data_IF_683348340260
#
_entry.id   IF_683348340260
#
_cell.length_a   1.000
_cell.length_b   1.000
_cell.length_c   1.000
_cell.angle_alpha   90.00
_cell.angle_beta   90.00
_cell.angle_gamma   90.00
#
_symmetry.space_group_name_H-M   'P 1'
#
loop_
_entity.id
_entity.type
_entity.pdbx_description
1 polymer ?
#
# COMPACT_ATOMS: atom_id res chain seq x y z
N UNK A 1 -8.55 14.26 2.96
CA UNK A 1 -7.75 13.21 2.85
C UNK A 1 -6.75 13.85 2.94
N UNK A 2 -5.49 12.96 3.47
CA UNK A 2 -4.14 13.13 3.18
C UNK A 2 -3.63 13.34 1.76
N UNK A 3 -2.26 14.26 1.41
CA UNK A 3 -1.66 14.47 0.13
C UNK A 3 -0.61 13.83 0.16
N UNK A 4 -0.55 13.24 -0.74
CA UNK A 4 0.57 12.49 -1.40
C UNK A 4 1.82 13.22 -1.78
N UNK A 5 2.94 12.70 -0.85
CA UNK A 5 4.06 13.94 -0.55
C UNK A 5 5.68 13.02 -0.94
N UNK A 6 5.47 13.41 -2.55
CA UNK A 6 6.80 12.69 -2.99
C UNK A 6 7.85 14.20 -3.56
N UNK A 7 9.16 13.06 -3.34
CA UNK A 7 9.90 13.97 -3.58
C UNK A 7 10.16 14.14 -5.29
N UNK A 8 11.28 15.33 -5.71
CA UNK A 8 10.92 15.78 -7.10
C UNK A 8 11.34 14.70 -7.89
N UNK A 9 12.05 14.07 -7.84
CA UNK A 9 12.70 12.82 -8.53
C UNK A 9 11.50 11.83 -8.73
N UNK A 10 11.13 11.26 -7.78
CA UNK A 10 9.59 10.48 -7.62
C UNK A 10 8.56 10.65 -8.07
N UNK A 11 8.41 12.28 -7.79
CA UNK A 11 7.35 12.85 -9.04
C UNK A 11 7.30 12.78 -10.12
N UNK A 12 8.13 12.91 -10.69
CA UNK A 12 8.61 13.01 -12.22
C UNK A 12 8.54 11.51 -12.45
N UNK A 13 9.25 10.59 -11.96
CA UNK A 13 9.36 9.46 -12.48
C UNK A 13 7.32 9.03 -12.20
N UNK A 14 6.72 8.93 -11.71
CA UNK A 14 5.83 8.08 -11.08
C UNK A 14 4.51 8.68 -11.68
N UNK A 15 4.82 10.18 -12.39
CA UNK A 15 3.64 11.01 -12.79
C UNK A 15 2.70 9.85 -13.82
N UNK A 16 3.46 9.36 -15.01
CA UNK A 16 2.67 8.36 -16.32
C UNK A 16 1.52 7.46 -14.99
N UNK A 17 2.02 7.00 -13.74
CA UNK A 17 0.92 5.99 -13.43
C UNK A 17 -0.01 6.91 -12.43
N UNK A 18 0.26 7.89 -12.15
CA UNK A 18 -0.92 8.40 -11.42
C UNK A 18 -1.83 9.37 -12.26
N UNK A 19 -1.25 9.85 -13.76
CA UNK A 19 -2.19 10.38 -14.87
C UNK A 19 -2.81 8.97 -15.49
N UNK A 20 -2.85 8.01 -15.53
CA UNK A 20 -3.06 7.18 -15.85
C UNK A 20 -4.30 5.95 -14.84
N UNK A 21 -3.83 6.17 -13.62
CA UNK A 21 -4.85 5.58 -12.91
C UNK A 21 -4.59 6.88 -11.28
N UNK A 22 -5.56 7.86 -11.05
CA UNK A 22 -5.41 8.69 -10.59
C UNK A 22 -5.73 7.86 -8.93
N UNK A 23 -5.30 8.18 -8.16
CA UNK A 23 -5.49 7.83 -6.46
C UNK A 23 -6.85 7.22 -6.01
N UNK A 24 -7.66 8.39 -6.07
CA UNK A 24 -9.51 7.97 -5.89
C UNK A 24 -10.14 7.26 -6.97
N UNK A 25 -9.44 6.08 -7.89
CA UNK A 25 -9.24 5.55 -9.11
C UNK A 25 -9.10 3.99 -8.27
N UNK A 26 -7.57 4.11 -7.89
CA UNK A 26 -6.95 3.52 -7.51
C UNK A 26 -7.30 2.38 -6.63
N UNK A 27 -7.17 1.06 -6.21
CA UNK A 27 -7.17 0.35 -4.81
C UNK A 27 -9.46 0.29 -4.52
N UNK A 28 -10.03 0.56 -5.63
CA UNK A 28 -11.26 0.61 -5.41
C UNK A 28 -12.18 -0.75 -4.69
N UNK A 29 -11.15 -1.67 -4.43
CA UNK A 29 -11.30 -3.18 -3.63
C UNK A 29 -10.93 -3.25 -2.76
N UNK A 30 -11.36 -3.60 -1.62
CA UNK A 30 -10.34 -3.74 -0.02
C UNK A 30 -9.85 -5.32 -0.32
N UNK A 31 -11.21 -6.31 -1.02
CA UNK A 31 -9.89 -7.65 -1.01
C UNK A 31 -10.09 -7.97 -2.41
N UNK A 32 -8.79 -8.33 -3.17
CA UNK A 32 -8.33 -8.83 -4.28
C UNK A 32 -7.76 -9.90 -4.72
N UNK A 33 -8.16 -10.49 -5.93
CA UNK A 33 -7.30 -11.87 -6.45
C UNK A 33 -6.80 -11.89 -7.26
N UNK A 34 -6.47 -10.63 -8.12
CA UNK A 34 -6.24 -10.52 -9.59
C UNK A 34 -5.35 -9.17 -9.69
N UNK A 35 -4.39 -8.84 -10.20
CA UNK A 35 -4.43 -7.38 -10.89
C UNK A 35 -5.26 -6.57 -11.42
N UNK A 36 -5.29 -5.40 -11.79
CA UNK A 36 -5.85 -4.36 -11.71
C UNK A 36 -6.23 -4.34 -13.12
N UNK A 37 -4.96 -4.38 -14.09
CA UNK A 37 -4.57 -4.99 -15.68
C UNK A 37 -3.19 -4.92 -15.71
N UNK A 38 -2.83 -6.20 -16.68
CA UNK A 38 -1.53 -6.44 -17.43
C UNK A 38 -0.60 -5.34 -17.96
N UNK A 39 -1.43 -3.81 -18.38
CA UNK A 39 -0.86 -2.55 -18.56
C UNK A 39 -0.60 -2.17 -17.84
N UNK A 40 -1.16 -1.90 -16.61
CA UNK A 40 -1.00 -1.29 -15.20
C UNK A 40 0.80 -1.47 -14.76
N UNK A 41 0.67 -3.35 -14.52
CA UNK A 41 1.32 -4.01 -14.00
C UNK A 41 2.91 -3.81 -14.81
N UNK A 42 2.57 -3.99 -16.24
CA UNK A 42 4.27 -3.95 -17.25
C UNK A 42 4.32 -2.46 -16.77
N UNK A 43 3.63 -0.99 -16.72
CA UNK A 43 3.91 0.15 -16.52
C UNK A 43 4.47 0.18 -14.93
N UNK A 44 4.24 -0.40 -13.77
CA UNK A 44 4.32 0.09 -12.35
C UNK A 44 6.10 -0.99 -12.97
N UNK A 45 6.25 -1.91 -13.32
CA UNK A 45 7.29 -2.96 -13.48
C UNK A 45 8.63 -2.15 -14.15
N UNK A 46 8.37 -1.24 -15.64
CA UNK A 46 9.58 -0.46 -15.39
C UNK A 46 9.32 0.67 -14.81
N UNK A 47 8.50 1.21 -14.05
CA UNK A 47 8.58 2.73 -13.35
C UNK A 47 9.68 1.92 -11.62
N UNK A 48 9.73 0.53 -11.35
CA UNK A 48 10.65 0.59 -10.11
C UNK A 48 11.76 0.00 -10.74
N UNK A 49 11.80 -0.42 -11.85
CA UNK A 49 13.57 -0.19 -12.99
C UNK A 49 14.07 1.11 -12.88
N UNK A 50 13.63 1.89 -12.70
CA UNK A 50 14.25 3.33 -12.80
C UNK A 50 15.03 3.75 -11.53
N UNK A 51 16.18 4.06 -11.55
CA UNK A 51 17.14 3.90 -10.29
C UNK A 51 16.73 5.55 -9.54
N UNK A 52 15.73 6.04 -9.42
CA UNK A 52 14.95 6.65 -8.99
C UNK A 52 14.33 6.24 -7.91
N UNK A 53 13.41 5.28 -8.29
CA UNK A 53 12.23 4.32 -7.57
C UNK A 53 12.85 3.47 -6.98
N UNK A 54 13.90 2.87 -7.79
CA UNK A 54 14.81 1.17 -7.34
C UNK A 54 14.96 1.60 -6.14
N UNK A 55 15.82 3.14 -5.54
CA UNK A 55 16.32 3.02 -4.50
C UNK A 55 15.44 3.37 -3.30
N UNK A 56 14.14 2.86 -3.27
CA UNK A 56 12.80 2.73 -2.47
C UNK A 56 12.27 1.72 -2.32
N UNK A 57 12.95 0.64 -1.65
CA UNK A 57 12.08 -0.58 -1.55
C UNK A 57 11.12 -0.89 -1.17
N UNK A 58 10.41 -0.28 -0.06
CA UNK A 58 9.12 0.12 0.20
C UNK A 58 8.28 0.66 -0.28
N UNK A 59 8.42 1.50 -1.71
CA UNK A 59 7.45 2.40 -2.08
C UNK A 59 7.26 1.13 -3.08
N UNK A 60 8.61 0.88 -3.57
CA UNK A 60 7.91 -0.11 -4.94
C UNK A 60 6.75 -1.75 -4.66
N UNK A 61 7.11 -1.97 -3.20
CA UNK A 61 5.66 -3.25 -2.58
C UNK A 61 4.30 -2.20 -2.60
N UNK A 62 5.03 -0.75 -2.04
CA UNK A 62 3.50 -0.21 -2.26
C UNK A 62 2.43 0.00 -3.56
N UNK A 63 3.62 0.48 -4.42
CA UNK A 63 3.20 0.71 -6.08
C UNK A 63 2.77 -0.58 -6.71
N UNK A 64 3.23 -2.21 -6.23
CA UNK A 64 2.46 -3.36 -6.48
C UNK A 64 0.99 -3.17 -6.13
N UNK A 65 0.32 -2.60 -4.69
CA UNK A 65 -0.70 -2.59 -4.11
C UNK A 65 -1.73 -1.47 -5.16
N UNK A 66 -0.83 -0.50 -5.00
CA UNK A 66 -2.04 0.03 -6.00
C UNK A 66 -2.54 -0.10 -7.07
N UNK A 67 -1.80 -0.85 -7.90
CA UNK A 67 -2.33 -1.70 -9.32
C UNK A 67 -3.12 -3.43 -8.62
N UNK A 68 -3.04 -3.40 -7.34
CA UNK A 68 -3.84 -4.97 -7.23
C UNK A 68 -3.16 -5.86 -7.11
N UNK A 69 -1.17 -5.70 -7.30
CA UNK A 69 -0.53 -6.95 -7.35
C UNK A 69 0.45 -7.29 -6.38
N UNK A 70 -0.81 -8.41 -5.79
CA UNK A 70 -0.53 -9.00 -4.72
C UNK A 70 1.11 -9.37 -4.68
N UNK A 71 1.28 -10.22 -5.21
CA UNK A 71 2.10 -11.71 -5.02
C UNK A 71 3.61 -10.97 -5.28
N UNK A 72 3.49 -9.70 -6.17
CA UNK A 72 4.97 -8.47 -6.39
C UNK A 72 5.28 -8.14 -5.27
N UNK A 73 4.09 -7.32 -4.95
CA UNK A 73 4.10 -6.73 -3.22
C UNK A 73 4.76 -7.65 -2.29
N UNK A 74 3.99 -8.53 -1.85
CA UNK A 74 4.44 -9.45 -0.91
C UNK A 74 5.88 -10.37 -1.12
N UNK A 75 6.37 -10.49 -2.07
CA UNK A 75 8.13 -10.43 -2.44
C UNK A 75 8.40 -9.89 -2.19
N UNK A 76 8.71 -8.06 -2.35
CA UNK A 76 9.23 -6.89 -1.79
C UNK A 76 9.04 -6.83 -0.45
N UNK A 77 7.76 -6.83 0.17
CA UNK A 77 7.70 -6.62 1.64
C UNK A 77 8.19 -7.88 2.75
N UNK A 78 7.85 -8.74 1.87
CA UNK A 78 8.32 -10.19 3.01
C UNK A 78 10.25 -9.88 2.95
N UNK A 79 10.95 -9.51 1.84
CA UNK A 79 12.51 -8.65 2.03
C UNK A 79 12.60 -7.82 3.02
N UNK A 80 11.57 -6.83 3.43
CA UNK A 80 11.86 -5.68 4.31
C UNK A 80 11.89 -6.07 5.77
N UNK A 81 13.11 -5.91 6.64
CA UNK A 81 13.09 -6.59 7.69
C UNK A 81 13.10 -5.55 8.87
N UNK A 82 12.25 -4.50 8.51
CA UNK A 82 11.50 -3.38 9.48
C UNK A 82 10.13 -3.31 9.49
N UNK A 83 9.99 -2.52 10.73
CA UNK A 83 8.30 -2.29 11.33
C UNK A 83 7.76 -1.79 9.71
N UNK A 84 8.03 -0.93 8.62
CA UNK A 84 7.77 -0.31 7.56
C UNK A 84 7.66 -1.95 6.38
N UNK A 85 8.48 -2.80 6.44
CA UNK A 85 8.33 -3.82 5.75
C UNK A 85 6.97 -4.73 6.48
N UNK A 86 6.73 -4.93 7.52
CA UNK A 86 5.48 -5.43 8.20
C UNK A 86 4.36 -4.70 8.00
N UNK A 87 4.89 -3.82 8.01
CA UNK A 87 3.08 -2.86 7.47
C UNK A 87 2.91 -2.92 6.24
N UNK A 88 3.65 -2.84 5.24
CA UNK A 88 3.23 -3.35 3.74
C UNK A 88 2.83 -4.80 3.80
N UNK A 89 3.05 -5.14 4.45
CA UNK A 89 3.21 -6.97 4.31
C UNK A 89 1.67 -7.42 4.93
N UNK A 90 1.19 -6.84 5.79
CA UNK A 90 -0.04 -6.48 6.46
C UNK A 90 -1.12 -5.95 5.95
N UNK A 91 -0.91 -4.81 4.84
CA UNK A 91 -1.73 -4.49 4.14
C UNK A 91 -1.58 -5.19 2.80
N UNK A 92 -0.81 -6.05 2.48
CA UNK A 92 -1.05 -7.51 1.19
C UNK A 92 -1.68 -7.89 1.57
N UNK A 93 -1.61 -8.94 2.80
CA UNK A 93 -2.24 -9.72 3.41
C UNK A 93 -3.99 -9.68 3.28
N UNK A 94 -4.38 -8.44 3.94
CA UNK A 94 -5.81 -7.67 4.44
C UNK A 94 -5.93 -7.62 2.80
N UNK A 95 -5.36 -7.28 2.10
CA UNK A 95 -6.35 -7.09 0.42
C UNK A 95 -6.44 -8.67 -0.02
N UNK A 96 -5.49 -9.75 -0.08
CA UNK A 96 -6.09 -10.74 -0.22
C UNK A 96 -6.55 -11.87 0.57
N UNK A 97 -7.65 -11.00 1.62
CA UNK A 97 -8.40 -11.95 2.39
C UNK A 97 -7.83 -13.01 3.72
N UNK A 98 -6.33 -12.77 3.88
CA UNK A 98 -5.71 -13.66 4.47
C UNK A 98 -5.31 -12.66 5.99
N UNK A 99 -6.63 -12.63 6.58
CA UNK A 99 -6.77 -11.16 7.63
C UNK A 99 -6.28 -12.01 8.98
N UNK A 100 -6.17 -13.54 9.33
CA UNK A 100 -5.12 -13.94 10.07
C UNK A 100 -3.54 -13.51 10.23
N UNK A 101 -3.23 -13.84 8.88
CA UNK A 101 -1.84 -13.23 8.53
C UNK A 101 -1.68 -11.76 8.22
N UNK A 102 -2.36 -11.09 8.00
CA UNK A 102 -2.36 -9.54 8.18
C UNK A 102 -2.40 -9.44 10.10
N UNK A 103 -3.06 -9.58 10.41
CA UNK A 103 -2.90 -9.37 12.16
C UNK A 103 -1.48 -9.99 12.63
N UNK A 104 -1.00 -10.88 11.98
CA UNK A 104 0.47 -11.32 12.37
C UNK A 104 1.38 -10.09 12.15
N UNK A 105 1.85 -9.96 10.72
CA UNK A 105 2.71 -8.70 10.52
C UNK A 105 2.19 -7.39 10.77
N UNK A 106 0.71 -6.85 11.36
CA UNK A 106 0.65 -5.68 12.06
C UNK A 106 1.25 -5.48 13.32
N UNK A 107 0.57 -7.00 14.10
CA UNK A 107 1.89 -7.01 15.47
C UNK A 107 3.23 -7.07 15.18
N UNK A 108 4.09 -7.16 14.34
CA UNK A 108 5.60 -7.26 14.13
C UNK A 108 6.06 -5.55 13.77
N UNK A 109 4.75 -4.84 13.13
CA UNK A 109 4.91 -3.52 12.44
C UNK A 109 5.29 -2.82 14.39
N UNK A 110 4.38 -3.22 15.63
CA UNK A 110 4.63 -2.67 16.82
C UNK A 110 3.41 -1.86 16.84
N UNK A 111 3.56 -1.33 18.51
CA UNK A 111 2.26 -0.77 18.67
C UNK A 111 2.24 1.02 18.68
N UNK A 112 3.66 1.36 18.40
CA UNK A 112 3.89 2.82 18.23
C UNK A 112 4.43 3.40 17.19
N UNK A 113 3.93 2.45 15.95
CA UNK A 113 4.70 2.81 14.48
C UNK A 113 3.84 4.25 14.40
N UNK A 114 4.93 5.48 13.54
CA UNK A 114 4.35 6.79 13.55
C UNK A 114 2.71 7.33 12.84
N UNK A 115 2.92 6.17 11.39
CA UNK A 115 1.67 6.09 10.65
C UNK A 115 0.35 6.14 11.44
N UNK A 116 0.82 5.45 12.34
CA UNK A 116 -1.09 5.10 13.10
C UNK A 116 -1.21 6.40 14.04
N UNK A 117 -0.58 7.58 14.20
CA UNK A 117 -0.45 8.92 14.65
C UNK A 117 -1.16 9.83 13.67
N UNK A 118 -0.79 9.31 12.40
CA UNK A 118 -1.49 10.36 11.16
C UNK A 118 -2.42 10.08 10.64
N UNK A 119 -3.69 9.30 11.37
CA UNK A 119 -4.88 9.01 10.77
C UNK A 119 -5.76 8.27 12.09
N UNK A 120 -6.54 9.51 12.40
CA UNK A 120 -7.49 10.11 13.34
C UNK A 120 -8.48 8.50 13.60
N UNK A 121 -8.13 8.25 14.69
CA UNK A 121 -8.69 7.02 15.45
C UNK A 121 -8.37 5.56 14.90
N UNK A 122 -7.32 5.60 13.62
CA UNK A 122 -6.97 4.61 12.98
C UNK A 122 -6.00 3.19 13.85
N UNK A 123 -6.66 2.12 13.97
CA UNK A 123 -6.16 0.78 14.29
C UNK A 123 -6.09 0.09 13.23
N UNK A 124 -5.08 -0.55 13.13
CA UNK A 124 -5.09 -1.59 11.53
C UNK A 124 -5.31 -2.96 12.21
N UNK A 125 -5.60 -2.97 13.14
CA UNK A 125 -5.99 -4.47 13.76
C UNK A 125 -7.82 -3.90 13.71
N UNK A 126 -8.53 -3.07 14.07
CA UNK A 126 -9.94 -2.91 14.05
C UNK A 126 -9.99 -2.82 12.38
N UNK A 127 -9.18 -2.32 11.65
CA UNK A 127 -9.83 -1.85 10.20
C UNK A 127 -9.50 -3.65 9.21
N UNK A 128 -8.70 -4.21 10.13
CA UNK A 128 -9.12 -5.74 9.67
C UNK A 128 -10.22 -6.65 9.73
N UNK A 129 -10.16 -6.17 11.10
CA UNK A 129 -11.99 -6.74 11.18
C UNK A 129 -13.15 -6.07 10.45
N UNK A 130 -12.80 -5.20 10.12
CA UNK A 130 -13.83 -4.44 9.76
C UNK A 130 -13.95 -4.59 7.88
N UNK A 131 -12.75 -4.81 7.75
CA UNK A 131 -12.96 -5.29 6.23
C UNK A 131 -13.30 -6.85 6.02
N UNK A 132 -13.10 -7.59 7.00
CA UNK A 132 -13.79 -8.92 6.66
C UNK A 132 -14.78 -8.99 6.82
N UNK A 133 -15.80 -8.22 7.94
CA UNK A 133 -16.94 -8.04 7.86
C UNK A 133 -17.94 -6.94 6.74
N UNK A 134 -17.06 -6.64 6.79
CA UNK A 134 -17.79 -5.34 5.57
C UNK A 134 -16.80 -5.22 4.00
N UNK A 135 -16.66 -6.28 2.97
CA UNK A 135 -15.59 -6.18 2.38
C UNK A 135 -15.14 -5.23 1.07
N UNK A 136 -17.41 -4.32 1.22
CA UNK A 136 -17.42 -3.16 0.04
C UNK A 136 -17.88 -2.01 0.72
N UNK A 137 -17.28 -1.69 1.84
CA UNK A 137 -17.58 -0.86 2.44
C UNK A 137 -16.60 0.40 1.91
N UNK A 138 -17.68 1.07 1.34
CA UNK A 138 -16.59 2.44 0.31
C UNK A 138 -15.96 3.60 1.70
N UNK A 139 -16.52 3.51 2.70
CA UNK A 139 -15.23 4.06 4.10
C UNK A 139 -14.32 3.30 4.40
N UNK A 140 -14.02 2.53 3.95
CA UNK A 140 -13.27 1.30 4.81
C UNK A 140 -12.23 1.29 2.91
N UNK A 141 -12.63 1.67 1.95
CA UNK A 141 -11.91 2.24 0.72
C UNK A 141 -11.14 3.41 0.45
N UNK A 142 -11.97 4.41 1.30
CA UNK A 142 -11.44 5.18 1.61
C UNK A 142 -10.09 5.72 2.37
N UNK A 143 -10.03 4.75 3.80
CA UNK A 143 -9.37 5.08 5.06
C UNK A 143 -7.85 3.90 4.09
N UNK A 144 -8.22 2.92 3.91
CA UNK A 144 -7.28 2.19 2.76
C UNK A 144 -6.46 3.15 1.69
N UNK A 145 -6.74 4.24 1.37
CA UNK A 145 -6.06 4.88 0.45
C UNK A 145 -5.25 6.22 1.41
N UNK A 146 -6.02 6.45 2.48
CA UNK A 146 -5.52 7.26 3.35
C UNK A 146 -4.14 6.55 3.97
N UNK A 147 -4.82 5.45 4.22
CA UNK A 147 -3.10 4.48 5.15
C UNK A 147 -2.10 4.29 4.27
N UNK A 148 -2.50 4.41 2.88
CA UNK A 148 -1.43 3.59 1.58
C UNK A 148 -0.67 5.07 1.83
N UNK A 149 -1.36 6.13 1.79
CA UNK A 149 -0.67 7.78 1.39
C UNK A 149 0.05 8.05 2.42
N UNK A 150 -0.10 7.69 3.90
CA UNK A 150 0.57 8.04 5.09
C UNK A 150 1.68 7.15 4.98
N UNK A 151 1.77 5.92 4.78
CA UNK A 151 2.60 4.93 4.68
C UNK A 151 3.77 5.10 3.69
N UNK A 152 3.33 5.80 2.54
CA UNK A 152 4.28 6.48 1.36
C UNK A 152 4.69 6.91 1.83
N UNK A 153 4.23 8.23 2.15
CA UNK A 153 4.70 9.62 2.53
C UNK A 153 5.64 9.33 3.38
N UNK A 154 5.61 8.63 5.08
CA UNK A 154 6.60 8.11 5.95
C UNK A 154 7.82 7.46 5.17
N UNK A 155 7.67 6.26 4.44
CA UNK A 155 9.02 5.83 3.81
C UNK A 155 9.66 6.72 2.53
N UNK A 156 9.23 7.67 2.14
CA UNK A 156 9.95 8.98 1.09
C UNK A 156 10.93 9.98 1.86
N UNK A 157 10.05 10.04 2.72
CA UNK A 157 10.69 11.68 3.47
C UNK A 157 12.40 11.17 4.18
#
# INVERSE_FOLDING_TARGET
MQTLELPQPLQAALAPLFEKLPLDQAMQALVVHSPLSAELSKLVEQLIADPAVAAYPKLCSALWLYVDELDLSHTISQGIKDADGSYWHGIMHRREGDFSNSHYWFHNTGANHPVYDQIDGYDPHQMIDDVQANPNDAQLVELQRAEWVALVNHCVA
#
